data_IF_755206399869
#
_entry.id   IF_755206399869
#
_cell.length_a   1.000
_cell.length_b   1.000
_cell.length_c   1.000
_cell.angle_alpha   90.00
_cell.angle_beta   90.00
_cell.angle_gamma   90.00
#
_symmetry.space_group_name_H-M   'P 1'
#
loop_
_entity.id
_entity.type
_entity.pdbx_description
1 polymer ?
#
# COMPACT_ATOMS: atom_id res chain seq x y z
N UNK A 1 18.86 9.03 15.71
CA UNK A 1 17.72 8.28 16.24
C UNK A 1 16.86 9.46 16.08
N UNK A 2 15.65 9.83 15.81
CA UNK A 2 14.56 10.52 15.51
C UNK A 2 14.24 10.75 17.42
N UNK A 3 13.43 11.67 17.44
CA UNK A 3 12.78 11.95 18.86
C UNK A 3 11.55 11.28 19.09
N UNK A 4 10.93 10.93 18.03
CA UNK A 4 9.86 10.05 17.85
C UNK A 4 10.11 8.80 17.85
N UNK A 5 10.78 7.74 17.82
CA UNK A 5 11.52 7.01 17.93
C UNK A 5 12.13 6.54 19.48
N UNK A 6 12.67 7.72 19.94
CA UNK A 6 13.10 7.34 21.20
C UNK A 6 12.17 7.04 22.42
N UNK A 7 10.63 8.33 22.24
CA UNK A 7 9.91 8.02 23.17
C UNK A 7 8.47 6.65 22.05
N UNK A 8 8.85 6.25 21.37
CA UNK A 8 8.32 5.25 20.64
C UNK A 8 9.00 3.80 21.59
N UNK A 9 9.88 3.67 21.58
CA UNK A 9 11.12 2.44 22.00
C UNK A 9 10.87 2.47 23.78
N UNK A 10 10.91 4.13 24.27
CA UNK A 10 10.06 4.08 25.53
C UNK A 10 8.82 3.53 26.11
N UNK A 11 7.87 3.93 25.34
CA UNK A 11 6.95 3.68 25.73
C UNK A 11 6.51 1.97 25.20
N UNK A 12 7.34 1.41 24.58
CA UNK A 12 7.22 -0.45 24.63
C UNK A 12 7.58 -0.74 25.69
N UNK A 13 8.66 -0.28 26.14
CA UNK A 13 9.55 -0.86 27.00
C UNK A 13 8.79 -0.82 28.34
N UNK A 14 8.13 0.08 28.75
CA UNK A 14 7.24 0.71 29.57
C UNK A 14 5.81 -0.13 29.62
N UNK A 15 5.32 -0.14 28.64
CA UNK A 15 3.83 -0.59 28.63
C UNK A 15 3.95 -2.05 28.30
N UNK A 16 4.96 -2.65 28.03
CA UNK A 16 5.30 -3.72 26.60
C UNK A 16 3.71 -3.59 25.34
N UNK A 17 3.19 -2.74 25.14
CA UNK A 17 2.48 -2.64 24.05
C UNK A 17 2.69 -1.29 23.85
N UNK A 18 2.41 -1.14 21.94
CA UNK A 18 2.64 -0.19 20.99
C UNK A 18 1.79 0.21 20.25
N UNK A 19 0.60 1.12 20.23
CA UNK A 19 -0.39 1.70 19.07
C UNK A 19 0.65 2.51 18.05
N UNK A 20 0.81 2.40 17.06
CA UNK A 20 1.03 3.56 16.00
C UNK A 20 0.74 3.78 14.96
N UNK A 21 0.11 4.86 14.25
CA UNK A 21 -1.06 5.22 13.09
C UNK A 21 -0.04 4.85 11.89
N UNK A 22 -1.00 3.79 11.64
CA UNK A 22 -0.33 3.69 9.62
C UNK A 22 -0.46 4.82 8.71
N UNK A 23 0.77 4.91 8.10
CA UNK A 23 0.67 6.21 7.42
C UNK A 23 0.96 4.89 5.61
N UNK A 24 0.31 5.80 4.62
CA UNK A 24 0.03 5.19 3.86
C UNK A 24 1.85 5.38 2.87
N UNK A 25 2.27 4.78 1.88
CA UNK A 25 3.31 5.13 0.86
C UNK A 25 3.14 6.20 0.15
N UNK A 26 4.21 7.03 0.52
CA UNK A 26 4.65 8.22 -0.65
C UNK A 26 3.78 8.31 -1.70
N UNK A 27 4.38 7.05 -2.45
CA UNK A 27 4.35 7.02 -4.18
C UNK A 27 3.09 6.47 -4.51
N UNK A 28 2.06 6.01 -3.02
CA UNK A 28 0.81 6.15 -3.40
C UNK A 28 -0.24 7.39 -3.97
N UNK A 29 0.86 8.51 -3.19
CA UNK A 29 -0.13 9.45 -2.94
C UNK A 29 0.06 10.21 -4.60
N UNK A 30 1.69 10.25 -5.32
CA UNK A 30 1.92 10.78 -6.41
C UNK A 30 1.22 9.56 -7.60
N UNK A 31 0.75 8.87 -7.75
CA UNK A 31 0.07 7.89 -8.16
C UNK A 31 -1.46 8.35 -8.64
N UNK A 32 -2.01 9.03 -6.86
CA UNK A 32 -3.31 9.61 -7.22
C UNK A 32 -3.42 10.98 -7.56
N UNK A 33 -2.96 11.69 -7.54
CA UNK A 33 -2.46 12.71 -7.57
C UNK A 33 -2.53 12.62 -9.22
N UNK A 34 -1.92 12.12 -10.12
CA UNK A 34 -1.49 11.47 -11.53
C UNK A 34 -2.89 11.55 -12.25
N UNK A 35 -3.63 10.18 -11.35
CA UNK A 35 -4.62 9.84 -11.95
C UNK A 35 -6.23 11.17 -12.00
N UNK A 36 -5.97 12.07 -10.80
CA UNK A 36 -6.32 13.07 -10.59
C UNK A 36 -6.54 14.22 -11.95
N UNK A 37 -4.95 14.66 -12.40
CA UNK A 37 -4.82 15.57 -13.06
C UNK A 37 -5.56 14.77 -14.70
N UNK A 38 -5.10 13.40 -14.83
CA UNK A 38 -5.59 12.78 -16.39
C UNK A 38 -6.73 12.77 -15.95
N UNK A 39 -7.82 12.56 -15.18
CA UNK A 39 -9.40 12.25 -14.83
C UNK A 39 -9.56 14.32 -15.44
N UNK A 40 -9.49 15.07 -14.78
CA UNK A 40 -9.13 16.49 -15.46
C UNK A 40 -9.11 17.34 -16.77
N UNK A 41 -7.84 16.52 -17.61
CA UNK A 41 -7.79 16.17 -18.93
C UNK A 41 -8.91 15.63 -20.00
N UNK A 42 -9.22 14.55 -19.27
CA UNK A 42 -9.67 14.38 -20.14
C UNK A 42 -11.57 14.82 -20.06
N UNK A 43 -12.32 15.13 -18.69
CA UNK A 43 -13.01 16.12 -18.75
C UNK A 43 -12.78 17.44 -19.76
N UNK A 44 -11.58 18.28 -19.74
CA UNK A 44 -11.27 19.24 -20.68
C UNK A 44 -11.68 19.26 -21.85
N UNK A 45 -10.82 17.61 -21.67
CA UNK A 45 -11.08 17.71 -23.59
C UNK A 45 -12.60 17.09 -24.17
N UNK A 46 -13.33 16.53 -23.45
CA UNK A 46 -14.29 16.47 -23.53
C UNK A 46 -15.34 17.43 -23.55
N UNK A 47 -15.33 18.73 -22.99
CA UNK A 47 -15.86 20.21 -22.89
C UNK A 47 -15.03 20.77 -24.25
N UNK A 48 -13.90 20.66 -24.46
CA UNK A 48 -13.49 21.14 -25.42
C UNK A 48 -13.92 20.74 -27.21
N UNK A 49 -13.99 19.60 -26.97
CA UNK A 49 -14.38 18.40 -28.01
C UNK A 49 -15.65 19.33 -28.76
N UNK A 50 -16.87 19.44 -27.32
CA UNK A 50 -18.38 19.85 -27.59
C UNK A 50 -18.39 21.23 -28.04
N UNK A 51 -17.38 21.96 -27.77
CA UNK A 51 -17.30 23.64 -27.61
C UNK A 51 -16.85 23.70 -29.81
N UNK A 52 -16.10 22.85 -29.94
CA UNK A 52 -15.31 22.86 -31.23
C UNK A 52 -16.59 22.38 -32.06
N UNK A 53 -17.85 21.05 -31.98
CA UNK A 53 -18.31 20.74 -32.81
C UNK A 53 -19.84 21.70 -32.84
N UNK A 54 -20.16 22.61 -31.61
CA UNK A 54 -20.76 23.45 -31.74
C UNK A 54 -20.76 24.94 -32.16
N UNK A 55 -19.33 25.17 -32.26
CA UNK A 55 -18.78 26.29 -33.10
C UNK A 55 -18.79 25.98 -34.77
N UNK A 56 -18.90 24.94 -35.20
CA UNK A 56 -19.02 24.54 -36.60
C UNK A 56 -20.05 24.39 -37.04
N UNK A 57 -20.73 24.34 -36.41
CA UNK A 57 -22.57 24.28 -36.04
C UNK A 57 -23.32 25.76 -36.95
N UNK A 58 -22.41 26.49 -36.03
CA UNK A 58 -22.59 28.47 -36.06
C UNK A 58 -21.98 28.67 -37.27
N UNK A 59 -20.87 28.15 -38.00
CA UNK A 59 -19.60 29.27 -38.50
C UNK A 59 -19.69 28.03 -40.37
N UNK A 60 -20.19 27.35 -40.60
CA UNK A 60 -20.59 26.65 -41.66
C UNK A 60 -21.64 26.42 -42.37
N UNK A 61 -22.09 26.49 -43.72
CA UNK A 61 -22.91 26.59 -44.39
C UNK A 61 -23.51 24.91 -44.17
N UNK A 62 -22.25 23.97 -45.02
CA UNK A 62 -22.67 22.90 -45.11
C UNK A 62 -21.57 21.97 -44.73
N UNK A 63 -21.76 21.54 -43.02
CA UNK A 63 -20.99 20.81 -42.99
C UNK A 63 -21.15 19.38 -42.73
N UNK A 64 -19.91 18.63 -43.05
CA UNK A 64 -20.33 16.63 -42.89
C UNK A 64 -21.21 16.07 -41.55
N UNK A 65 -22.22 16.45 -41.17
CA UNK A 65 -23.05 16.68 -39.83
C UNK A 65 -22.77 14.69 -39.87
N UNK A 66 -22.99 13.95 -40.73
CA UNK A 66 -23.21 12.35 -40.13
C UNK A 66 -21.54 12.02 -39.53
N UNK A 67 -20.46 12.62 -40.37
CA UNK A 67 -18.55 11.86 -39.78
C UNK A 67 -18.44 13.01 -38.26
N UNK A 68 -19.12 13.95 -38.25
CA UNK A 68 -18.84 15.30 -36.94
C UNK A 68 -19.85 14.43 -35.63
N UNK A 69 -20.86 13.94 -35.82
CA UNK A 69 -21.86 13.56 -34.93
C UNK A 69 -20.73 11.76 -34.46
N UNK A 70 -21.01 11.15 -35.61
CA UNK A 70 -20.59 9.80 -35.24
C UNK A 70 -19.20 9.65 -34.45
N UNK A 71 -18.64 10.74 -35.56
CA UNK A 71 -17.36 11.46 -34.55
C UNK A 71 -17.02 11.26 -33.14
N UNK A 72 -17.86 12.38 -32.76
CA UNK A 72 -17.71 13.05 -31.34
C UNK A 72 -18.29 11.64 -30.48
N UNK A 73 -19.37 11.41 -31.04
CA UNK A 73 -20.06 10.16 -30.42
C UNK A 73 -19.15 8.96 -29.56
N UNK A 74 -17.93 8.59 -30.91
CA UNK A 74 -17.23 7.98 -30.46
C UNK A 74 -16.33 7.80 -29.31
N UNK A 75 -16.06 9.27 -29.67
CA UNK A 75 -14.73 9.84 -28.83
C UNK A 75 -15.22 10.38 -27.68
N UNK A 76 -16.65 10.25 -27.58
CA UNK A 76 -17.23 10.47 -26.01
C UNK A 76 -16.93 8.98 -25.57
N UNK A 77 -17.30 7.96 -26.23
CA UNK A 77 -18.04 7.06 -25.70
C UNK A 77 -16.40 6.29 -25.13
N UNK A 78 -15.45 6.60 -26.05
CA UNK A 78 -14.35 6.46 -25.65
C UNK A 78 -13.59 6.96 -24.29
N UNK A 79 -13.98 8.45 -24.33
CA UNK A 79 -13.35 9.10 -23.02
C UNK A 79 -14.36 8.48 -21.99
N UNK A 80 -15.57 8.30 -22.00
CA UNK A 80 -16.31 7.63 -21.14
C UNK A 80 -15.96 6.59 -20.17
N UNK A 81 -15.26 5.36 -21.20
CA UNK A 81 -14.91 4.42 -20.88
C UNK A 81 -13.48 4.45 -20.01
N UNK A 82 -12.42 5.62 -20.24
CA UNK A 82 -11.61 5.74 -19.88
C UNK A 82 -11.28 6.16 -18.90
N UNK A 83 -12.65 7.36 -18.26
CA UNK A 83 -12.93 7.81 -17.07
C UNK A 83 -13.46 6.88 -16.42
N UNK A 84 -14.49 6.04 -16.45
CA UNK A 84 -14.67 4.80 -15.84
C UNK A 84 -13.09 3.60 -14.99
N UNK A 85 -12.42 3.58 -16.20
CA UNK A 85 -11.15 2.95 -15.74
C UNK A 85 -10.66 3.39 -14.73
N UNK A 86 -10.12 4.79 -15.05
CA UNK A 86 -9.52 5.87 -14.45
C UNK A 86 -10.44 6.01 -12.58
N UNK A 87 -11.38 6.20 -12.67
CA UNK A 87 -12.08 6.29 -11.79
C UNK A 87 -12.01 5.06 -10.72
N UNK A 88 -12.28 3.96 -11.63
CA UNK A 88 -11.97 2.42 -10.95
C UNK A 88 -10.92 1.79 -10.52
N UNK A 89 -9.70 2.52 -10.79
CA UNK A 89 -8.36 2.92 -9.97
C UNK A 89 -7.93 3.63 -9.03
N UNK A 90 -8.77 5.05 -8.84
CA UNK A 90 -8.99 5.62 -7.62
C UNK A 90 -9.46 4.80 -6.68
N UNK A 91 -10.86 4.28 -6.91
CA UNK A 91 -11.45 3.43 -5.97
C UNK A 91 -10.82 2.33 -4.97
N UNK A 92 -9.90 1.71 -6.11
CA UNK A 92 -9.37 1.12 -5.85
C UNK A 92 -8.23 1.25 -4.71
N UNK A 93 -6.84 2.43 -5.29
CA UNK A 93 -6.34 2.81 -4.41
C UNK A 93 -6.52 3.38 -3.24
N UNK A 94 -7.68 4.00 -3.27
CA UNK A 94 -8.16 4.85 -2.16
C UNK A 94 -7.93 3.60 -0.93
N UNK A 95 -8.94 2.39 -1.36
CA UNK A 95 -8.93 1.38 -0.02
C UNK A 95 -8.13 0.62 0.08
N UNK A 96 -6.85 0.47 -0.63
CA UNK A 96 -5.57 0.48 -0.56
C UNK A 96 -5.28 1.19 0.83
N UNK A 97 -5.32 2.62 0.48
CA UNK A 97 -4.57 3.72 1.30
C UNK A 97 -5.52 3.76 3.06
N UNK A 98 -6.52 3.54 2.81
CA UNK A 98 -7.43 3.31 4.05
C UNK A 98 -6.68 2.07 5.08
N UNK A 99 -6.75 1.07 4.23
CA UNK A 99 -5.56 -0.62 4.78
C UNK A 99 -4.76 -0.08 5.16
N UNK A 100 -3.63 0.94 4.86
CA UNK A 100 -2.42 1.44 5.16
C UNK A 100 -2.55 1.85 5.81
N UNK A 101 -3.49 2.81 6.36
CA UNK A 101 -4.05 3.63 7.81
C UNK A 101 -4.62 3.18 9.29
N UNK A 102 -4.26 1.97 9.01
CA UNK A 102 -5.23 0.96 9.80
C UNK A 102 -3.63 0.83 11.28
N UNK A 103 -4.06 1.16 11.92
CA UNK A 103 -2.76 1.12 13.44
C UNK A 103 -2.02 -0.36 13.41
N UNK A 104 -0.52 0.40 13.50
CA UNK A 104 0.21 -0.84 13.49
C UNK A 104 0.60 -1.12 15.30
N UNK A 105 0.01 -2.37 15.78
CA UNK A 105 0.20 -2.87 16.96
C UNK A 105 1.27 -4.02 16.85
N UNK A 106 1.73 -3.18 18.10
CA UNK A 106 3.89 -4.28 18.48
C UNK A 106 3.14 -4.54 19.71
N UNK A 107 3.16 -5.94 20.10
CA UNK A 107 2.07 -6.47 21.36
C UNK A 107 2.83 -7.70 22.00
N UNK A 108 3.22 -8.13 23.05
CA UNK A 108 4.15 -9.95 22.65
C UNK A 108 3.30 -10.69 22.52
N UNK A 109 1.99 -10.95 22.24
CA UNK A 109 1.51 -12.07 21.15
C UNK A 109 1.89 -11.89 19.85
N UNK A 110 2.49 -10.63 19.65
CA UNK A 110 2.86 -10.36 17.63
C UNK A 110 2.64 -9.19 17.31
N UNK A 111 2.61 -9.19 16.13
CA UNK A 111 2.76 -7.99 14.84
C UNK A 111 1.12 -7.65 14.80
N UNK A 112 0.35 -6.68 14.77
CA UNK A 112 -0.54 -6.08 13.99
C UNK A 112 -0.23 -5.27 13.09
N UNK A 113 -1.05 -5.53 11.71
CA UNK A 113 -0.79 -4.44 10.74
C UNK A 113 -1.80 -4.87 9.48
N UNK A 114 -1.91 -3.61 9.18
CA UNK A 114 -3.00 -3.52 8.07
C UNK A 114 -4.38 -3.94 8.15
N UNK A 115 -4.88 -4.01 9.60
CA UNK A 115 -5.70 -5.20 10.20
C UNK A 115 -5.80 -6.52 10.59
N UNK A 116 -4.16 -6.97 10.15
CA UNK A 116 -3.97 -8.63 9.88
C UNK A 116 -3.18 -8.37 11.03
N UNK A 117 -3.49 -9.34 12.09
CA UNK A 117 -2.83 -9.82 13.36
C UNK A 117 -4.08 -10.45 14.54
N UNK A 118 -3.10 -10.81 15.48
CA UNK A 118 -2.00 -10.85 15.81
C UNK A 118 -0.34 -11.74 15.43
N UNK A 119 0.15 -11.41 14.33
CA UNK A 119 1.54 -12.27 13.83
C UNK A 119 1.53 -12.69 14.77
N UNK A 120 2.39 -13.98 14.98
CA UNK A 120 2.57 -14.55 16.45
C UNK A 120 4.79 -13.81 15.61
N UNK A 121 5.32 -13.59 16.85
CA UNK A 121 6.86 -13.25 16.14
C UNK A 121 7.66 -14.16 16.29
N UNK A 122 7.22 -15.00 16.46
CA UNK A 122 7.70 -16.49 16.16
C UNK A 122 7.96 -17.01 14.50
N UNK A 123 6.75 -16.36 13.88
CA UNK A 123 6.68 -16.44 12.02
C UNK A 123 7.07 -15.51 11.34
N UNK A 124 8.14 -14.69 11.85
CA UNK A 124 8.61 -13.98 10.92
C UNK A 124 10.36 -13.50 11.72
N UNK A 125 11.06 -13.35 10.79
CA UNK A 125 12.35 -12.80 10.81
C UNK A 125 12.53 -11.89 11.54
N UNK A 126 13.66 -10.72 11.79
CA UNK A 126 13.66 -9.44 12.11
C UNK A 126 13.09 -8.40 10.63
N UNK A 127 13.38 -7.70 10.76
CA UNK A 127 13.03 -5.93 9.68
C UNK A 127 14.32 -6.31 9.49
N UNK A 128 14.42 -6.38 7.28
CA UNK A 128 15.78 -5.69 7.07
C UNK A 128 15.67 -5.43 5.67
N UNK A 129 16.30 -4.61 5.08
CA UNK A 129 16.46 -3.81 3.99
C UNK A 129 16.39 -5.33 2.84
N UNK A 130 16.30 -5.29 1.82
CA UNK A 130 16.52 -6.92 1.34
C UNK A 130 16.29 -6.44 -0.50
N UNK A 131 16.44 -6.86 -1.36
CA UNK A 131 16.11 -6.82 -2.82
C UNK A 131 15.47 -8.14 -2.99
N UNK A 132 14.10 -7.36 -3.50
CA UNK A 132 13.33 -8.57 -3.48
C UNK A 132 12.82 -8.04 -4.54
N UNK A 133 12.01 -9.26 -5.48
CA UNK A 133 11.34 -9.20 -7.00
C UNK A 133 10.38 -8.23 -6.80
N UNK A 134 10.27 -7.28 -8.07
CA UNK A 134 9.65 -6.83 -8.48
C UNK A 134 7.98 -7.41 -8.81
N UNK A 135 7.48 -6.48 -7.60
CA UNK A 135 5.44 -6.70 -8.05
C UNK A 135 4.93 -6.74 -9.34
N UNK A 136 5.39 -5.95 -9.95
CA UNK A 136 4.70 -5.81 -11.39
C UNK A 136 5.95 -5.63 -12.29
N UNK A 137 7.18 -6.10 -12.18
CA UNK A 137 8.36 -6.30 -13.18
C UNK A 137 9.23 -7.23 -13.39
N UNK A 138 9.70 -7.89 -14.09
CA UNK A 138 10.75 -8.84 -13.90
C UNK A 138 12.28 -8.37 -13.23
N UNK A 139 12.60 -7.20 -12.46
CA UNK A 139 13.04 -6.62 -11.71
C UNK A 139 13.65 -6.98 -10.59
N UNK A 140 14.21 -6.41 -9.55
CA UNK A 140 14.58 -6.56 -8.04
C UNK A 140 14.57 -4.88 -7.75
N UNK A 141 13.98 -4.82 -6.38
CA UNK A 141 13.66 -3.14 -5.89
C UNK A 141 14.16 -3.73 -4.23
N UNK A 142 14.72 -2.63 -3.90
CA UNK A 142 15.32 -2.73 -2.46
C UNK A 142 13.95 -2.58 -1.69
N UNK A 143 13.57 -3.46 -0.55
CA UNK A 143 12.44 -3.14 0.55
C UNK A 143 12.64 -3.61 1.14
N UNK A 144 12.27 -2.80 2.39
CA UNK A 144 12.39 -3.15 3.97
C UNK A 144 11.04 -4.14 4.09
N UNK A 145 11.64 -5.53 4.37
CA UNK A 145 10.53 -7.01 4.98
C UNK A 145 10.96 -7.46 5.88
N UNK A 146 10.35 -8.19 6.34
CA UNK A 146 10.45 -9.09 7.14
C UNK A 146 10.56 -10.46 6.60
N UNK A 147 11.35 -11.85 6.82
CA UNK A 147 11.20 -13.37 6.10
C UNK A 147 9.86 -14.02 6.85
N UNK A 148 8.91 -14.68 6.08
CA UNK A 148 8.04 -15.42 7.22
C UNK A 148 8.99 -16.96 7.50
N UNK A 149 8.99 -17.11 8.53
CA UNK A 149 9.47 -18.69 8.89
C UNK A 149 8.67 -19.78 8.19
N UNK A 150 9.32 -21.05 8.62
CA UNK A 150 8.32 -22.16 7.45
C UNK A 150 6.51 -22.22 8.44
N UNK A 151 6.77 -21.64 9.79
CA UNK A 151 5.24 -21.99 10.45
C UNK A 151 4.69 -20.72 10.26
N UNK A 152 5.03 -19.38 9.76
CA UNK A 152 4.67 -17.97 9.41
C UNK A 152 4.06 -18.12 7.72
N UNK A 153 5.31 -19.04 6.69
CA UNK A 153 4.61 -19.14 5.40
C UNK A 153 3.12 -20.09 5.37
N UNK A 154 2.82 -21.03 6.44
CA UNK A 154 2.32 -21.82 6.18
C UNK A 154 0.35 -20.54 6.77
N UNK A 155 0.96 -20.42 8.26
CA UNK A 155 0.17 -19.76 8.62
C UNK A 155 -0.95 -18.43 7.66
N UNK A 156 0.43 -17.92 6.97
CA UNK A 156 -0.15 -16.76 6.30
C UNK A 156 -0.78 -17.28 4.88
N UNK A 157 -0.03 -18.53 3.82
CA UNK A 157 -0.38 -19.06 2.89
C UNK A 157 -1.89 -19.90 3.31
N UNK A 158 -2.05 -20.35 3.60
CA UNK A 158 -3.21 -21.72 4.08
C UNK A 158 -3.96 -21.07 5.25
N UNK A 159 -4.06 -20.48 6.36
CA UNK A 159 -4.75 -20.00 7.59
C UNK A 159 -5.31 -18.32 7.16
N UNK A 160 -5.05 -17.60 6.80
CA UNK A 160 -5.09 -16.43 6.37
C UNK A 160 -6.28 -16.32 5.66
N UNK A 161 -7.73 -15.54 5.35
CA UNK A 161 -8.23 -15.49 4.29
C UNK A 161 -7.68 -14.84 3.06
N UNK A 162 -7.91 -14.95 1.45
CA UNK A 162 -6.82 -14.55 0.64
C UNK A 162 -7.10 -13.46 0.20
N UNK A 163 -8.27 -12.41 1.03
CA UNK A 163 -8.39 -11.18 0.55
C UNK A 163 -7.38 -10.38 1.86
N UNK A 164 -7.34 -11.14 2.89
CA UNK A 164 -6.49 -10.26 4.14
C UNK A 164 -5.06 -10.76 3.41
N UNK A 165 -4.59 -11.36 2.77
CA UNK A 165 -3.15 -11.92 2.42
C UNK A 165 -2.14 -10.91 1.71
N UNK A 166 -3.16 -9.97 0.97
CA UNK A 166 -2.95 -9.24 0.11
C UNK A 166 -1.86 -7.80 0.43
N UNK A 167 -2.97 -7.51 1.57
CA UNK A 167 -2.48 -6.60 2.78
C UNK A 167 -0.96 -7.01 3.13
N UNK A 168 -0.43 -8.06 3.27
CA UNK A 168 0.57 -8.43 4.13
C UNK A 168 1.97 -8.22 3.24
N UNK A 169 1.95 -8.59 1.83
CA UNK A 169 2.57 -8.44 0.70
C UNK A 169 2.13 -9.26 -0.71
N UNK A 170 2.65 -8.75 -1.83
CA UNK A 170 2.10 -9.36 -3.05
C UNK A 170 2.78 -10.76 -3.14
N UNK A 171 1.56 -11.70 -3.56
CA UNK A 171 2.06 -12.86 -4.24
C UNK A 171 3.33 -12.97 -4.95
N UNK A 172 4.59 -14.29 -4.68
CA UNK A 172 5.31 -14.22 -5.58
C UNK A 172 5.78 -15.71 -6.03
N UNK A 173 6.23 -15.66 -7.11
CA UNK A 173 6.08 -16.65 -7.72
C UNK A 173 5.44 -17.07 -9.10
N UNK A 174 5.72 -17.89 -9.82
CA UNK A 174 5.29 -18.39 -11.18
C UNK A 174 3.24 -19.15 -10.94
N UNK A 175 2.41 -18.42 -11.47
CA UNK A 175 1.33 -18.60 -11.53
C UNK A 175 0.68 -20.29 -10.91
N UNK A 176 1.64 -21.48 -10.93
CA UNK A 176 1.48 -22.58 -10.37
C UNK A 176 1.75 -22.59 -8.90
N UNK A 177 2.49 -21.90 -8.44
CA UNK A 177 2.95 -21.79 -7.19
C UNK A 177 3.21 -20.32 -6.78
N UNK A 178 2.13 -19.80 -6.59
CA UNK A 178 2.35 -18.09 -5.60
C UNK A 178 1.64 -18.59 -4.25
N UNK A 179 3.18 -17.45 -3.71
CA UNK A 179 3.09 -17.54 -2.44
C UNK A 179 3.93 -16.65 -1.58
N UNK A 180 2.81 -16.44 -0.44
CA UNK A 180 3.69 -14.96 0.29
C UNK A 180 5.18 -15.39 1.02
N UNK A 181 5.97 -14.75 0.60
CA UNK A 181 7.35 -15.23 1.80
C UNK A 181 7.73 -14.12 2.41
N UNK A 182 7.33 -13.08 2.42
CA UNK A 182 7.89 -12.03 3.16
C UNK A 182 6.43 -11.10 3.78
N UNK A 183 6.54 -10.34 4.78
CA UNK A 183 5.63 -9.20 5.39
C UNK A 183 6.44 -8.32 4.77
N UNK A 184 5.88 -6.70 4.32
CA UNK A 184 6.51 -5.92 4.09
C UNK A 184 6.34 -4.71 5.10
N UNK A 185 7.30 -3.82 5.53
CA UNK A 185 7.50 -3.47 6.74
C UNK A 185 6.14 -2.20 6.86
N UNK A 186 5.66 -1.85 7.72
CA UNK A 186 4.47 -0.84 7.65
C UNK A 186 4.57 0.69 7.68
N UNK A 187 4.70 1.28 6.74
CA UNK A 187 4.50 2.89 7.01
C UNK A 187 3.98 3.19 8.03
N UNK A 188 4.49 4.11 9.46
CA UNK A 188 4.23 4.43 10.37
C UNK A 188 4.21 6.55 9.99
N UNK A 189 3.19 6.72 10.88
CA UNK A 189 2.87 8.57 10.79
C UNK A 189 3.95 9.03 11.86
N UNK A 190 4.91 9.92 11.30
CA UNK A 190 6.13 10.80 12.11
C UNK A 190 7.30 10.03 11.96
N UNK A 191 7.34 8.27 12.05
CA UNK A 191 8.68 7.68 11.56
C UNK A 191 9.13 7.36 10.70
N UNK A 192 10.39 7.29 10.17
CA UNK A 192 11.32 6.98 8.85
C UNK A 192 11.42 5.72 8.60
N UNK A 193 11.34 4.61 7.78
CA UNK A 193 11.28 3.75 7.15
C UNK A 193 12.58 2.54 8.09
N UNK A 194 13.31 3.19 8.47
CA UNK A 194 14.56 2.93 8.84
C UNK A 194 14.21 2.88 10.76
N UNK A 195 13.74 3.69 11.25
CA UNK A 195 12.86 4.20 12.45
C UNK A 195 12.35 2.76 12.63
N UNK A 196 11.39 2.56 12.15
CA UNK A 196 9.97 1.51 12.22
C UNK A 196 11.36 0.26 11.94
N UNK A 197 12.67 0.05 11.01
CA UNK A 197 12.74 -1.31 11.21
C UNK A 197 13.51 -1.11 12.70
N UNK A 198 13.79 -0.36 13.13
CA UNK A 198 14.75 -0.23 14.35
C UNK A 198 13.84 -0.65 15.61
N UNK A 199 12.92 0.06 15.62
CA UNK A 199 11.59 -0.52 16.64
C UNK A 199 10.99 -1.84 16.14
N UNK A 200 10.89 -2.38 15.02
CA UNK A 200 10.25 -4.06 15.10
C UNK A 200 11.48 -4.97 15.48
N UNK A 201 12.61 -4.26 15.16
CA UNK A 201 13.65 -5.23 15.85
C UNK A 201 13.58 -5.14 17.34
N UNK A 202 13.61 -4.27 17.53
CA UNK A 202 13.41 -3.88 19.21
C UNK A 202 12.49 -5.16 19.79
N UNK A 203 11.27 -4.68 19.34
CA UNK A 203 9.92 -5.56 19.45
C UNK A 203 10.58 -7.11 19.50
N UNK A 204 11.01 -7.08 18.49
CA UNK A 204 11.41 -9.18 18.05
C UNK A 204 12.36 -9.18 18.71
N UNK A 205 12.99 -8.50 18.93
CA UNK A 205 14.32 -9.06 20.61
C UNK A 205 13.61 -9.37 22.18
N UNK A 206 12.84 -8.28 22.13
CA UNK A 206 11.95 -8.34 23.42
C UNK A 206 11.02 -9.59 23.87
N UNK A 207 10.34 -9.91 22.80
CA UNK A 207 9.04 -10.94 22.64
C UNK A 207 9.33 -11.91 21.45
N UNK A 208 10.26 -12.12 20.53
CA UNK A 208 10.60 -12.89 19.73
C UNK A 208 11.32 -14.16 20.10
N UNK A 209 12.35 -13.82 21.04
CA UNK A 209 13.25 -15.00 22.03
C UNK A 209 12.72 -15.26 23.07
N UNK A 210 11.60 -16.63 23.67
CA UNK A 210 11.14 -16.51 24.43
C UNK A 210 12.34 -15.97 26.43
N UNK A 211 11.55 -15.01 26.56
CA UNK A 211 11.70 -14.39 28.55
C UNK A 211 13.03 -13.92 28.85
N UNK A 212 13.35 -13.07 27.82
CA UNK A 212 14.15 -11.97 28.30
C UNK A 212 13.11 -10.85 29.35
N UNK A 213 12.95 -10.89 30.40
CA UNK A 213 12.44 -9.79 30.87
C UNK A 213 13.26 -8.54 31.06
N UNK A 214 13.11 -7.77 30.91
CA UNK A 214 13.72 -6.12 30.89
C UNK A 214 14.19 -6.03 31.92
N UNK A 215 15.69 -5.88 31.90
CA UNK A 215 16.31 -5.72 33.14
C UNK A 215 15.65 -4.30 34.24
N UNK A 216 15.31 -4.68 35.37
CA UNK A 216 14.95 -3.52 36.53
C UNK A 216 15.33 -2.24 35.92
N UNK A 217 15.36 -0.84 35.92
CA UNK A 217 16.13 0.11 35.90
C UNK A 217 16.67 0.13 37.76
N UNK A 218 17.85 0.36 37.45
CA UNK A 218 18.77 0.51 39.32
C UNK A 218 18.06 1.52 39.44
N UNK A 219 17.36 1.05 41.24
CA UNK A 219 17.32 2.09 42.04
C UNK A 219 18.62 2.81 42.81
#
# INVERSE_FOLDING_TARGET
MSPTLQQAMQALHQTGRLRLQGAPAVWSSGILVLLRIVMGLVIFLAVGGLVAVVSVAFLVENPPWFGMIFGFISCLAMMAVLFFLIRRGIQRQEQFRETEREPVLLEPAGLTLRGIGPIPWRDFGPAVKRMVPAEKDSGYTLRAVMELTNSGMFNVNERTPPELRERISPVMGPMWNRHHRYIYVPGVEGLQQSDVIELINMAHRMFGYGGVRPPHPPQ
#
